data_IF_607936389111
#
_entry.id   IF_607936389111
#
_cell.length_a   1.000
_cell.length_b   1.000
_cell.length_c   1.000
_cell.angle_alpha   90.00
_cell.angle_beta   90.00
_cell.angle_gamma   90.00
#
_symmetry.space_group_name_H-M   'P 1'
#
loop_
_entity.id
_entity.type
_entity.pdbx_description
1 polymer ?
#
# COMPACT_ATOMS: atom_id res chain seq x y z
N UNK A 1 8.89 -0.46 -19.12
CA UNK A 1 9.75 0.61 -19.67
C UNK A 1 9.58 1.23 -21.00
N UNK A 2 9.84 0.15 -22.09
CA UNK A 2 9.91 0.16 -23.20
C UNK A 2 9.13 0.89 -23.58
N UNK A 3 7.59 0.25 -23.53
CA UNK A 3 6.47 0.60 -23.99
C UNK A 3 5.81 2.19 -23.53
N UNK A 4 6.70 2.75 -22.42
CA UNK A 4 6.25 4.34 -21.73
C UNK A 4 7.37 5.13 -22.35
N UNK A 5 8.49 4.88 -23.18
CA UNK A 5 9.31 5.94 -23.02
C UNK A 5 8.97 6.27 -25.14
N UNK A 6 8.63 4.71 -25.75
CA UNK A 6 7.89 4.87 -26.65
C UNK A 6 6.78 5.92 -27.27
N UNK A 7 5.88 6.02 -26.14
CA UNK A 7 5.01 7.01 -26.02
C UNK A 7 5.43 8.24 -25.63
N UNK A 8 6.23 8.80 -24.91
CA UNK A 8 7.00 10.19 -24.04
C UNK A 8 7.72 10.56 -25.63
N UNK A 9 8.77 9.58 -25.60
CA UNK A 9 9.57 9.56 -27.03
C UNK A 9 8.88 10.08 -28.63
N UNK A 10 7.81 9.68 -28.24
CA UNK A 10 6.40 10.52 -29.78
C UNK A 10 6.41 11.81 -29.75
N UNK A 11 6.34 12.25 -28.58
CA UNK A 11 5.98 13.67 -28.54
C UNK A 11 7.44 14.77 -28.56
N UNK A 12 7.16 16.15 -29.19
CA UNK A 12 8.29 16.52 -29.33
C UNK A 12 8.66 17.28 -27.88
N UNK A 13 9.73 17.38 -27.48
CA UNK A 13 10.34 17.97 -26.93
C UNK A 13 9.94 17.48 -25.29
N UNK A 14 9.44 16.16 -25.10
CA UNK A 14 8.87 15.77 -24.12
C UNK A 14 10.80 14.83 -23.39
N UNK A 15 10.46 14.99 -21.95
CA UNK A 15 11.12 14.01 -21.18
C UNK A 15 10.61 13.65 -20.15
N UNK A 16 11.53 12.06 -20.03
CA UNK A 16 10.81 11.19 -18.85
C UNK A 16 11.66 11.03 -17.53
N UNK A 17 10.84 11.15 -16.10
CA UNK A 17 11.59 11.51 -14.94
C UNK A 17 10.92 10.13 -14.54
N UNK A 18 12.12 9.22 -14.10
CA UNK A 18 11.81 8.38 -13.37
C UNK A 18 11.99 8.09 -11.80
N UNK A 19 11.18 8.07 -10.66
CA UNK A 19 11.01 8.21 -9.74
C UNK A 19 11.08 6.95 -8.87
N UNK A 20 11.82 7.22 -7.73
CA UNK A 20 11.43 5.26 -6.66
C UNK A 20 12.22 5.46 -5.75
N UNK A 21 12.39 4.52 -5.28
CA UNK A 21 13.35 3.74 -4.47
C UNK A 21 13.84 2.48 -4.49
N UNK A 22 15.44 2.28 -4.58
CA UNK A 22 15.98 0.76 -4.60
C UNK A 22 15.73 0.22 -3.11
N UNK A 23 15.54 0.73 -2.06
CA UNK A 23 15.39 0.11 -0.90
C UNK A 23 13.40 -0.39 -0.78
N UNK A 24 12.52 0.05 -1.26
CA UNK A 24 11.45 -0.54 -1.89
C UNK A 24 11.48 -2.01 -2.32
N UNK A 25 10.46 -2.18 -2.54
CA UNK A 25 10.08 -3.84 -2.96
C UNK A 25 9.99 -3.68 -4.69
N UNK A 26 10.84 -4.79 -5.11
CA UNK A 26 11.41 -4.63 -6.37
C UNK A 26 9.50 -4.79 -7.34
N UNK A 27 9.49 -4.86 -8.72
CA UNK A 27 8.38 -5.66 -9.15
C UNK A 27 8.64 -7.20 -8.64
N UNK A 28 7.53 -7.97 -8.86
CA UNK A 28 6.78 -8.96 -8.46
C UNK A 28 8.07 -9.69 -9.80
N UNK A 29 8.43 -10.95 -9.36
CA UNK A 29 9.53 -11.71 -9.68
C UNK A 29 10.95 -10.90 -10.04
N UNK A 30 11.47 -9.86 -9.89
CA UNK A 30 12.54 -9.05 -10.36
C UNK A 30 13.48 -9.08 -9.03
N UNK A 31 14.46 -8.62 -9.16
CA UNK A 31 15.32 -8.63 -7.41
C UNK A 31 15.68 -6.99 -7.65
N UNK A 32 15.41 -6.20 -8.48
CA UNK A 32 15.32 -4.41 -8.99
C UNK A 32 14.27 -3.96 -9.77
N UNK A 33 14.47 -2.96 -10.32
CA UNK A 33 13.41 -2.17 -10.68
C UNK A 33 14.31 -1.96 -11.88
N UNK A 34 14.07 -2.25 -12.86
CA UNK A 34 14.67 -1.88 -14.77
C UNK A 34 14.50 -0.67 -14.64
N UNK A 35 12.98 0.38 -14.17
CA UNK A 35 13.22 1.27 -14.29
C UNK A 35 13.84 2.80 -13.71
N UNK A 36 14.98 2.13 -12.57
CA UNK A 36 15.53 2.84 -11.39
C UNK A 36 16.68 2.13 -12.26
N UNK A 37 17.94 1.63 -12.96
CA UNK A 37 18.97 0.87 -13.16
C UNK A 37 19.38 2.07 -14.62
N UNK A 38 20.44 2.43 -13.89
CA UNK A 38 20.60 3.36 -15.42
C UNK A 38 21.32 2.71 -16.45
N UNK A 39 22.29 1.84 -16.39
CA UNK A 39 22.56 0.98 -17.56
C UNK A 39 21.30 0.42 -18.18
N UNK A 40 20.71 0.09 -17.91
CA UNK A 40 19.35 -0.43 -18.07
C UNK A 40 18.81 0.16 -18.81
N UNK A 41 18.56 1.78 -18.81
CA UNK A 41 18.37 2.56 -19.71
C UNK A 41 18.87 3.62 -20.71
N UNK A 42 20.41 3.08 -20.69
CA UNK A 42 21.45 3.41 -21.59
C UNK A 42 21.19 2.24 -22.38
N UNK A 43 20.98 1.36 -22.14
CA UNK A 43 20.29 0.38 -23.06
C UNK A 43 19.51 0.39 -24.45
N UNK A 44 18.66 1.74 -23.97
CA UNK A 44 17.47 1.96 -24.90
C UNK A 44 17.87 3.04 -25.49
N UNK A 45 19.57 3.56 -25.76
CA UNK A 45 19.58 4.81 -26.44
C UNK A 45 19.58 5.81 -25.80
N UNK A 46 19.14 6.34 -24.44
CA UNK A 46 18.51 7.75 -23.71
C UNK A 46 19.62 7.89 -22.65
N UNK A 47 19.86 9.39 -23.18
CA UNK A 47 20.77 9.70 -22.12
C UNK A 47 20.34 10.31 -20.95
N UNK A 48 20.96 9.12 -19.77
CA UNK A 48 20.28 9.08 -18.08
C UNK A 48 20.97 10.21 -17.34
N UNK A 49 20.07 11.03 -16.69
CA UNK A 49 21.11 11.86 -15.85
C UNK A 49 20.35 11.16 -14.21
N UNK A 50 21.03 10.99 -13.35
CA UNK A 50 20.43 10.16 -11.84
C UNK A 50 21.13 11.30 -10.73
N UNK A 51 20.35 11.21 -10.43
CA UNK A 51 20.07 12.66 -9.13
C UNK A 51 19.64 11.52 -8.04
N UNK A 52 20.39 11.26 -6.64
CA UNK A 52 20.10 10.64 -5.58
C UNK A 52 19.72 11.73 -4.53
N UNK A 53 18.61 11.75 -3.94
CA UNK A 53 18.43 12.66 -2.75
C UNK A 53 18.31 11.90 -1.60
N UNK A 54 19.30 12.31 -0.64
CA UNK A 54 20.21 12.07 0.59
C UNK A 54 19.29 12.50 2.02
N UNK A 55 18.21 13.25 1.85
CA UNK A 55 18.16 13.82 3.24
C UNK A 55 16.78 13.53 3.52
N UNK A 56 16.40 12.77 4.68
CA UNK A 56 15.09 12.89 5.07
C UNK A 56 14.61 14.08 5.60
N UNK A 57 13.56 14.33 5.37
CA UNK A 57 12.60 15.60 5.77
C UNK A 57 11.07 15.12 6.99
N UNK A 58 10.84 14.19 6.62
CA UNK A 58 9.43 13.65 7.11
C UNK A 58 9.76 13.45 8.87
N UNK A 59 10.58 13.08 9.30
CA UNK A 59 10.57 12.48 10.66
C UNK A 59 11.98 13.08 11.49
N UNK A 60 12.10 13.28 12.86
CA UNK A 60 12.95 14.28 13.48
C UNK A 60 14.22 13.10 13.50
N UNK A 61 15.34 13.93 13.99
CA UNK A 61 16.45 12.42 14.59
C UNK A 61 16.26 12.10 15.55
N UNK A 62 15.80 12.11 16.47
CA UNK A 62 14.75 11.00 17.28
C UNK A 62 14.54 10.08 16.95
N UNK A 63 13.43 10.07 16.12
CA UNK A 63 12.91 8.61 15.70
C UNK A 63 13.44 7.38 15.18
N UNK A 64 12.82 6.51 16.24
CA UNK A 64 13.27 4.73 15.81
C UNK A 64 12.56 4.47 14.44
N UNK A 65 11.88 4.92 14.15
CA UNK A 65 11.56 4.54 12.75
C UNK A 65 12.27 4.67 11.72
N UNK A 66 13.31 6.06 11.94
CA UNK A 66 13.96 6.75 10.78
C UNK A 66 15.36 6.18 11.27
N UNK A 67 15.70 6.01 12.14
CA UNK A 67 16.74 5.08 12.74
C UNK A 67 17.13 3.32 12.22
N UNK A 68 16.48 3.06 11.99
CA UNK A 68 16.35 1.73 11.96
C UNK A 68 15.95 1.10 10.12
N UNK A 69 14.96 2.25 9.62
CA UNK A 69 14.66 2.13 8.03
C UNK A 69 16.21 2.68 7.59
N UNK A 70 16.92 3.47 8.03
CA UNK A 70 18.23 3.79 8.15
C UNK A 70 19.45 3.04 7.77
N UNK A 71 19.18 2.23 8.94
CA UNK A 71 20.38 1.08 9.44
C UNK A 71 19.86 -0.03 8.10
N UNK A 72 18.96 -0.27 7.92
CA UNK A 72 18.43 -1.55 7.11
C UNK A 72 18.95 -1.04 5.66
N UNK A 73 18.68 0.38 5.17
CA UNK A 73 18.81 0.60 3.72
C UNK A 73 20.63 0.96 3.56
N UNK A 74 21.16 1.35 4.64
CA UNK A 74 22.46 1.00 4.66
C UNK A 74 23.35 -0.14 4.23
N UNK A 75 22.50 -1.32 5.35
CA UNK A 75 22.94 -2.38 5.13
C UNK A 75 23.05 -3.49 3.90
N UNK A 76 21.32 -2.75 3.24
CA UNK A 76 21.56 -3.29 1.62
C UNK A 76 22.17 -2.70 0.68
N UNK A 77 22.68 -1.46 0.86
CA UNK A 77 23.69 -0.31 0.17
C UNK A 77 24.92 -1.41 -0.03
N UNK A 78 25.15 -1.87 1.45
CA UNK A 78 26.60 -2.30 1.47
C UNK A 78 26.40 -3.60 1.26
N UNK A 79 25.58 -4.57 1.08
CA UNK A 79 25.75 -5.88 0.82
C UNK A 79 25.73 -6.81 2.21
N UNK A 80 25.73 -5.62 3.38
CA UNK A 80 25.35 -6.38 4.23
C UNK A 80 24.34 -7.18 5.61
N UNK A 81 23.19 -7.15 4.66
CA UNK A 81 22.43 -7.85 5.25
C UNK A 81 21.81 -9.23 6.00
N UNK A 82 21.80 -8.89 7.13
CA UNK A 82 21.54 -9.86 7.88
C UNK A 82 20.39 -10.85 7.54
N UNK A 83 19.98 -12.30 7.23
CA UNK A 83 18.87 -12.60 7.79
C UNK A 83 17.71 -12.24 7.97
N UNK A 84 18.03 -12.45 9.62
CA UNK A 84 17.41 -11.48 10.64
C UNK A 84 17.47 -10.43 11.19
N UNK A 85 17.88 -9.15 10.43
CA UNK A 85 18.08 -7.89 10.85
C UNK A 85 17.68 -7.34 12.34
N UNK A 86 18.53 -6.94 13.27
CA UNK A 86 18.06 -6.41 14.79
C UNK A 86 17.64 -5.32 14.87
N UNK A 87 16.33 -5.16 15.21
CA UNK A 87 16.21 -3.57 15.37
C UNK A 87 16.09 -2.93 16.76
N UNK A 88 16.68 -1.89 16.67
CA UNK A 88 16.78 -1.08 17.82
C UNK A 88 15.44 -0.39 18.55
N UNK A 89 14.58 -1.15 19.96
CA UNK A 89 13.15 -0.59 19.98
C UNK A 89 13.41 0.10 21.38
N UNK A 90 14.72 -0.03 21.93
CA UNK A 90 14.59 1.12 23.46
C UNK A 90 15.47 2.49 23.00
N UNK A 91 14.57 3.34 23.70
CA UNK A 91 14.90 4.94 23.26
C UNK A 91 14.14 5.62 22.78
N UNK A 92 13.38 4.82 22.14
CA UNK A 92 12.21 5.39 21.24
C UNK A 92 10.93 5.71 21.53
N UNK A 93 10.06 6.93 21.44
CA UNK A 93 8.52 6.87 21.52
C UNK A 93 7.63 6.64 20.44
N UNK A 94 8.21 6.55 19.37
CA UNK A 94 7.67 6.40 18.08
C UNK A 94 7.59 5.20 17.16
N UNK A 95 9.07 4.31 18.22
CA UNK A 95 8.67 2.44 17.51
C UNK A 95 8.87 1.72 19.13
N UNK A 96 8.30 0.83 19.08
CA UNK A 96 8.02 -0.50 20.44
C UNK A 96 7.67 -1.17 20.15
N UNK A 97 8.21 -2.41 20.58
CA UNK A 97 7.46 -4.20 20.30
C UNK A 97 6.10 -4.17 21.13
N UNK A 98 4.91 -5.17 20.78
CA UNK A 98 4.00 -5.35 21.04
C UNK A 98 3.78 -6.88 21.46
N UNK A 99 3.68 -7.21 22.38
CA UNK A 99 3.55 -8.90 22.65
C UNK A 99 2.45 -10.16 21.70
N UNK A 100 2.45 -10.78 21.64
CA UNK A 100 0.75 -11.44 20.77
C UNK A 100 0.06 -11.31 21.60
N UNK A 101 -0.03 -11.79 22.92
CA UNK A 101 -1.10 -11.32 23.97
C UNK A 101 -1.86 -9.76 24.27
N UNK A 102 -1.25 -9.25 24.02
CA UNK A 102 -1.20 -7.52 24.13
C UNK A 102 -1.70 -6.93 22.34
N UNK A 103 -2.07 -7.83 22.05
CA UNK A 103 -2.15 -7.00 20.11
C UNK A 103 -2.77 -6.43 19.87
N UNK A 104 -4.15 -7.86 20.59
CA UNK A 104 -6.01 -6.83 20.10
C UNK A 104 -5.96 -5.65 21.00
N UNK A 105 -5.44 -5.61 21.81
CA UNK A 105 -5.74 -4.27 23.17
C UNK A 105 -4.97 -3.37 22.25
N UNK A 106 -3.58 -3.53 22.01
CA UNK A 106 -2.93 -2.33 21.20
C UNK A 106 -3.91 -1.69 19.82
N UNK A 107 -4.22 -2.69 19.21
CA UNK A 107 -4.95 -2.42 17.84
C UNK A 107 -6.71 -1.66 18.29
N UNK A 108 -7.27 -2.13 19.39
CA UNK A 108 -8.48 -1.56 20.03
C UNK A 108 -7.98 -0.08 20.04
N UNK A 109 -7.01 0.04 20.96
CA UNK A 109 -6.07 1.24 21.26
C UNK A 109 -6.24 2.32 20.04
N UNK A 110 -5.22 1.81 19.41
CA UNK A 110 -5.05 2.43 17.99
C UNK A 110 -6.29 2.94 17.43
N UNK A 111 -6.99 2.13 17.23
CA UNK A 111 -8.52 2.50 16.37
C UNK A 111 -9.28 3.50 17.30
N UNK A 112 -9.09 3.43 18.74
CA UNK A 112 -10.22 4.61 19.57
C UNK A 112 -9.21 5.72 19.78
N UNK A 113 -7.79 5.76 19.51
CA UNK A 113 -6.86 7.25 19.72
C UNK A 113 -6.72 7.54 18.56
N UNK A 114 -6.40 6.85 17.50
CA UNK A 114 -5.71 7.76 16.29
C UNK A 114 -7.30 7.41 14.97
N UNK A 115 -7.47 6.46 15.03
CA UNK A 115 -8.86 6.05 14.44
C UNK A 115 -8.43 4.64 13.40
N UNK A 116 -9.17 4.60 12.84
CA UNK A 116 -9.53 2.84 12.07
C UNK A 116 -8.64 3.44 10.57
N UNK A 117 -8.66 5.11 10.11
CA UNK A 117 -7.88 4.99 8.85
C UNK A 117 -6.56 5.75 9.16
N UNK A 118 -5.98 6.22 10.35
CA UNK A 118 -4.65 6.74 10.86
C UNK A 118 -4.06 5.42 10.51
N UNK A 119 -4.53 4.34 11.15
CA UNK A 119 -4.27 2.74 11.60
C UNK A 119 -3.98 1.92 10.61
N UNK A 120 -2.55 1.32 10.17
CA UNK A 120 -2.80 0.26 8.94
C UNK A 120 -1.42 -0.71 9.65
N UNK A 121 -2.45 -2.12 9.67
CA UNK A 121 -1.40 -3.36 9.69
C UNK A 121 -0.69 -4.10 8.71
N UNK A 122 0.60 -3.80 9.04
CA UNK A 122 1.19 -4.70 7.57
C UNK A 122 1.38 -6.01 7.73
N UNK A 123 1.41 -6.88 7.08
CA UNK A 123 1.65 -8.02 6.56
C UNK A 123 2.01 -8.55 5.87
N UNK A 124 2.66 -10.01 5.84
CA UNK A 124 3.97 -10.54 4.86
C UNK A 124 2.98 -10.91 3.69
N UNK A 125 1.79 -11.26 4.33
CA UNK A 125 1.02 -12.24 2.97
C UNK A 125 -0.88 -12.19 3.42
N UNK A 126 -0.99 -12.12 2.08
CA UNK A 126 -2.45 -12.33 1.51
C UNK A 126 -3.40 -13.09 2.67
N UNK A 127 -3.14 -14.66 2.86
CA UNK A 127 -2.95 -15.32 4.17
C UNK A 127 -3.51 -14.58 5.64
N UNK A 128 -2.48 -13.95 5.92
CA UNK A 128 -2.31 -12.83 7.16
C UNK A 128 -3.01 -11.89 6.88
N UNK A 129 -3.33 -11.23 6.00
CA UNK A 129 -3.99 -10.34 6.25
C UNK A 129 -5.45 -10.83 6.43
N UNK A 130 -5.87 -11.70 5.38
CA UNK A 130 -7.16 -12.20 6.17
C UNK A 130 -7.62 -12.46 7.40
N UNK A 131 -6.60 -12.99 7.94
CA UNK A 131 -6.68 -13.70 9.36
C UNK A 131 -6.60 -12.44 10.29
N UNK A 132 -5.62 -11.55 9.98
CA UNK A 132 -5.91 -10.22 10.86
C UNK A 132 -7.74 -9.10 10.73
N UNK A 133 -7.57 -9.06 9.22
CA UNK A 133 -9.23 -8.28 9.37
C UNK A 133 -10.41 -9.50 9.72
N UNK A 134 -10.35 -10.79 9.77
CA UNK A 134 -11.05 -11.21 10.48
C UNK A 134 -11.60 -10.84 11.90
N UNK A 135 -10.31 -11.47 12.42
CA UNK A 135 -10.24 -11.21 13.78
C UNK A 135 -10.51 -9.49 13.87
N UNK A 136 -10.32 -8.77 13.60
CA UNK A 136 -10.46 -6.92 13.70
C UNK A 136 -11.93 -6.93 13.49
N UNK A 137 -12.17 -7.17 12.64
CA UNK A 137 -14.04 -7.14 12.33
C UNK A 137 -14.86 -7.97 13.90
N UNK A 138 -14.30 -8.70 13.96
CA UNK A 138 -15.39 -10.08 15.04
C UNK A 138 -14.69 -9.54 16.90
N UNK A 139 -13.90 -8.99 16.74
CA UNK A 139 -13.22 -8.69 18.38
C UNK A 139 -13.25 -7.23 18.82
N UNK A 140 -12.84 -6.65 17.72
CA UNK A 140 -12.65 -5.18 17.75
C UNK A 140 -14.15 -4.84 17.38
N UNK A 141 -14.62 -4.64 15.89
CA UNK A 141 -15.38 -4.07 15.46
C UNK A 141 -16.64 -4.63 15.51
N UNK A 142 -16.75 -5.87 16.14
CA UNK A 142 -18.21 -6.88 16.51
C UNK A 142 -19.15 -6.82 15.39
N UNK A 143 -18.43 -6.98 14.41
CA UNK A 143 -18.69 -7.42 13.02
C UNK A 143 -19.35 -9.06 12.54
N UNK A 144 -20.41 -9.78 12.66
CA UNK A 144 -20.12 -11.19 12.51
C UNK A 144 -20.55 -11.43 11.02
N UNK A 145 -21.83 -10.53 10.85
CA UNK A 145 -22.07 -10.64 9.15
C UNK A 145 -20.47 -10.82 8.05
N UNK A 146 -20.74 -11.50 6.61
CA UNK A 146 -19.88 -11.73 5.51
C UNK A 146 -19.41 -10.16 5.50
N UNK A 147 -20.67 -8.85 5.20
CA UNK A 147 -20.23 -8.42 4.97
C UNK A 147 -21.31 -6.85 5.09
N UNK A 148 -20.82 -6.18 6.51
CA UNK A 148 -21.74 -4.86 7.60
C UNK A 148 -21.38 -3.82 6.77
N UNK A 149 -22.19 -2.75 6.65
CA UNK A 149 -21.95 -1.42 6.56
C UNK A 149 -21.16 -0.76 7.47
N UNK A 150 -20.27 0.07 7.27
CA UNK A 150 -18.80 0.50 7.31
C UNK A 150 -17.54 -0.11 7.57
N UNK A 151 -17.74 -1.68 6.81
CA UNK A 151 -16.41 -2.15 6.17
C UNK A 151 -16.23 -1.59 5.28
N UNK A 152 -14.28 -1.34 5.30
CA UNK A 152 -13.69 -1.09 3.92
C UNK A 152 -13.38 -2.15 3.19
N UNK A 153 -13.55 -1.90 1.89
CA UNK A 153 -13.26 -2.89 0.87
C UNK A 153 -12.01 -2.33 0.14
N UNK A 154 -11.18 -3.38 -0.59
CA UNK A 154 -10.52 -2.86 -1.60
C UNK A 154 -10.71 -3.45 -2.69
N UNK A 155 -10.85 -2.38 -4.10
CA UNK A 155 -11.20 -3.20 -5.15
C UNK A 155 -10.11 -3.90 -5.65
N UNK A 156 -10.06 -5.00 -6.34
CA UNK A 156 -9.03 -5.83 -6.23
C UNK A 156 -9.01 -6.23 -7.56
N UNK A 157 -9.63 -5.62 -8.76
CA UNK A 157 -9.82 -5.11 -10.13
C UNK A 157 -10.47 -4.32 -10.86
N UNK A 158 -9.44 -2.94 -12.17
CA UNK A 158 -9.52 -2.30 -12.34
C UNK A 158 -11.46 -2.80 -12.96
N UNK A 159 -12.75 -1.55 -12.57
CA UNK A 159 -13.53 -1.68 -13.77
C UNK A 159 -13.65 -0.41 -14.18
N UNK A 160 -14.36 -0.45 -15.80
CA UNK A 160 -14.53 0.43 -16.69
C UNK A 160 -15.97 0.49 -16.94
N UNK A 161 -16.88 -0.22 -16.43
CA UNK A 161 -18.57 -0.41 -16.64
C UNK A 161 -18.87 0.47 -16.20
N UNK A 162 -18.89 0.80 -14.67
CA UNK A 162 -19.93 1.53 -13.59
C UNK A 162 -19.72 2.86 -13.61
N UNK A 163 -18.26 3.41 -14.15
CA UNK A 163 -18.09 4.93 -14.05
C UNK A 163 -18.49 5.40 -16.06
N UNK A 164 -19.18 4.80 -16.69
CA UNK A 164 -19.48 5.00 -18.14
C UNK A 164 -20.43 6.46 -18.02
N UNK A 165 -20.95 6.64 -17.17
CA UNK A 165 -21.90 7.76 -16.94
C UNK A 165 -21.58 9.05 -15.61
N UNK A 166 -20.15 8.74 -15.32
CA UNK A 166 -19.74 9.68 -14.20
C UNK A 166 -18.68 10.36 -15.05
N UNK A 167 -18.45 11.76 -14.14
CA UNK A 167 -17.72 12.75 -15.20
C UNK A 167 -16.69 12.83 -14.05
N UNK A 168 -16.87 12.45 -12.96
CA UNK A 168 -15.53 12.68 -11.58
C UNK A 168 -14.79 11.24 -12.06
N UNK A 169 -14.81 10.97 -12.38
CA UNK A 169 -14.07 8.99 -12.66
C UNK A 169 -14.30 8.65 -13.81
N UNK A 170 -13.27 8.39 -14.42
CA UNK A 170 -13.34 7.32 -15.41
C UNK A 170 -12.79 5.91 -15.55
N UNK A 171 -13.08 5.21 -14.15
CA UNK A 171 -12.94 4.24 -13.71
C UNK A 171 -12.36 3.89 -12.73
N UNK A 172 -13.19 2.69 -12.10
CA UNK A 172 -12.75 2.20 -10.53
C UNK A 172 -11.65 1.72 -10.64
N UNK A 173 -10.07 1.96 -10.00
CA UNK A 173 -9.18 1.35 -9.80
C UNK A 173 -8.61 0.22 -8.74
N UNK A 174 -8.03 -0.76 -9.22
CA UNK A 174 -7.51 -1.93 -8.49
C UNK A 174 -6.49 -1.26 -7.37
N UNK A 175 -7.22 -1.32 -6.04
CA UNK A 175 -6.69 -0.74 -4.92
C UNK A 175 -6.84 0.17 -4.55
N UNK A 176 -8.08 1.06 -5.12
CA UNK A 176 -9.15 1.80 -4.41
C UNK A 176 -9.63 1.64 -2.88
N UNK A 177 -9.99 2.01 -1.90
CA UNK A 177 -10.44 1.68 -1.35
C UNK A 177 -12.13 2.24 -0.81
N UNK A 178 -13.32 1.74 -0.45
CA UNK A 178 -14.21 1.78 -0.74
C UNK A 178 -14.89 1.76 0.69
N UNK A 179 -15.99 2.23 1.32
CA UNK A 179 -16.79 2.20 2.19
C UNK A 179 -17.74 1.32 2.18
N UNK A 180 -18.64 0.61 2.73
CA UNK A 180 -20.17 0.00 2.32
C UNK A 180 -20.74 1.22 3.25
N UNK A 181 -21.75 1.83 2.67
CA UNK A 181 -22.88 2.26 3.64
C UNK A 181 -23.83 1.60 3.52
N UNK A 182 -24.49 0.51 2.62
CA UNK A 182 -25.34 -0.45 2.61
C UNK A 182 -25.34 -1.54 1.97
N UNK A 183 -25.72 -3.36 2.22
CA UNK A 183 -25.63 -4.05 1.62
C UNK A 183 -27.39 -4.18 1.74
N UNK A 184 -27.69 -4.04 0.37
CA UNK A 184 -28.77 -4.10 -0.80
C UNK A 184 -29.46 -5.39 -0.58
N UNK A 185 -28.67 -6.42 -0.94
CA UNK A 185 -28.91 -7.75 -1.85
C UNK A 185 -27.77 -8.80 -1.34
N UNK A 186 -28.32 -10.26 -1.21
CA UNK A 186 -27.05 -11.16 -1.36
C UNK A 186 -27.76 -12.10 -2.30
N UNK A 187 -26.74 -12.60 -3.28
CA UNK A 187 -27.02 -13.57 -4.43
C UNK A 187 -26.41 -14.16 -4.44
N UNK A 188 -26.69 -15.85 -4.78
CA UNK A 188 -26.35 -17.31 -5.17
C UNK A 188 -26.13 -17.10 -6.49
N UNK A 189 -24.98 -17.36 -7.44
CA UNK A 189 -24.89 -17.45 -8.82
C UNK A 189 -23.96 -18.78 -9.46
N UNK A 190 -24.06 -19.62 -9.79
CA UNK A 190 -22.85 -20.47 -10.16
C UNK A 190 -21.75 -20.63 -9.02
N UNK A 191 -22.58 -21.10 -7.87
CA UNK A 191 -21.53 -21.14 -6.83
C UNK A 191 -20.52 -19.69 -6.15
N UNK A 192 -20.43 -18.43 -6.45
CA UNK A 192 -20.54 -17.85 -6.09
C UNK A 192 -21.30 -16.60 -5.46
N UNK A 193 -21.41 -16.32 -4.96
CA UNK A 193 -21.76 -15.24 -3.68
C UNK A 193 -21.64 -14.09 -3.95
N UNK A 194 -22.67 -13.37 -4.11
CA UNK A 194 -22.72 -11.68 -5.00
C UNK A 194 -23.32 -11.06 -3.99
N UNK A 195 -23.05 -9.42 -3.71
CA UNK A 195 -23.19 -8.51 -2.22
C UNK A 195 -23.75 -7.46 -3.54
N UNK A 196 -24.90 -6.97 -3.84
CA UNK A 196 -25.47 -5.58 -4.05
C UNK A 196 -25.12 -4.44 -2.90
N UNK A 197 -24.19 -3.51 -3.29
CA UNK A 197 -23.62 -2.46 -2.13
C UNK A 197 -23.92 -1.30 -2.53
N UNK A 198 -24.14 -0.58 -2.00
CA UNK A 198 -23.80 1.17 -2.11
C UNK A 198 -22.55 1.67 -0.97
N UNK A 199 -21.40 2.06 -1.88
CA UNK A 199 -20.44 2.62 -1.70
C UNK A 199 -19.57 3.74 -1.37
N UNK A 200 -18.74 4.17 -0.40
CA UNK A 200 -18.22 5.61 -0.35
C UNK A 200 -17.16 5.58 -0.95
N UNK A 201 -16.21 6.48 -2.05
CA UNK A 201 -15.30 5.89 -2.43
C UNK A 201 -14.38 6.89 -1.31
N UNK A 202 -13.28 7.02 -0.64
CA UNK A 202 -12.44 7.70 0.30
C UNK A 202 -12.02 9.06 -0.69
N UNK A 203 -11.68 8.57 -1.56
CA UNK A 203 -10.51 10.06 -2.85
C UNK A 203 -11.54 10.69 -3.40
N UNK A 204 -12.96 10.39 -3.65
CA UNK A 204 -13.95 11.01 -4.38
C UNK A 204 -14.90 11.30 -3.19
N UNK A 205 -15.91 12.60 -3.25
CA UNK A 205 -17.42 12.80 -2.74
C UNK A 205 -18.13 12.27 -3.41
N UNK A 206 -18.33 10.40 -4.11
CA UNK A 206 -18.87 9.74 -4.62
C UNK A 206 -19.50 8.58 -4.00
N UNK A 207 -20.64 8.44 -4.00
CA UNK A 207 -21.94 7.13 -3.82
C UNK A 207 -22.56 6.08 -4.99
#
# INVERSE_FOLDING_TARGET
VYKRQQYVYSGENCRLILMGDVAQLPPVMQTESPALNPEILRGYNLQVQEITLTQVVRQSGDSGILLNATRLRDALRNNTVEIYPKLQLKGFADFRKVNGDELIEEISSAYSHDGIEETMIITRSNKRATIYNNGIRNRILYREEELSTGDRLMVAKNNYYWTSDCKEMDFIANGEIVQILRVRRTTELYGFRFADVTVRFQDYDLE
#
